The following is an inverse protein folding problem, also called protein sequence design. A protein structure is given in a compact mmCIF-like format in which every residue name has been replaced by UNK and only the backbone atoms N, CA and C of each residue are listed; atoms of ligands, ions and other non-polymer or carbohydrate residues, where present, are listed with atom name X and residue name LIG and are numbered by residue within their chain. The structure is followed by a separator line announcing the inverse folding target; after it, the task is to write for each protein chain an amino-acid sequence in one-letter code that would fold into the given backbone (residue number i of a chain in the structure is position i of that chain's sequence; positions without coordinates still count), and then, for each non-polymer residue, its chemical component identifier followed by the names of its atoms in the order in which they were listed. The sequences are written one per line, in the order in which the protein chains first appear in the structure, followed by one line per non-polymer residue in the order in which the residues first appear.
data_IF_153242891046
#
_entry.id   IF_153242891046
#
_cell.length_a   1.000
_cell.length_b   1.000
_cell.length_c   1.000
_cell.angle_alpha   90.00
_cell.angle_beta   90.00
_cell.angle_gamma   90.00
#
_symmetry.space_group_name_H-M   'P 1'
#
loop_
_entity.id
_entity.type
_entity.pdbx_description
1 polymer ?
#
# COMPACT_ATOMS: atom_id res chain seq x y z
N UNK A 1 -12.51 -17.84 18.19
CA UNK A 1 -11.30 -18.17 19.49
C UNK A 1 -9.99 -17.42 19.66
N UNK A 2 -10.02 -16.45 19.80
CA UNK A 2 -8.90 -15.64 20.29
C UNK A 2 -7.25 -16.60 20.92
N UNK A 3 -6.44 -17.33 20.22
CA UNK A 3 -5.39 -17.17 20.56
C UNK A 3 -4.50 -16.84 22.18
N UNK A 4 -4.70 -17.35 22.86
CA UNK A 4 -4.37 -16.48 24.17
C UNK A 4 -3.18 -17.10 25.19
N UNK A 5 -2.28 -17.81 24.59
CA UNK A 5 -1.48 -18.49 24.61
C UNK A 5 -0.11 -18.80 23.58
N UNK A 6 1.21 -17.51 23.47
CA UNK A 6 2.05 -18.12 22.45
C UNK A 6 1.65 -19.05 22.22
N UNK A 7 2.42 -20.50 23.06
CA UNK A 7 2.90 -21.27 22.77
C UNK A 7 1.69 -23.18 21.96
N UNK A 8 0.52 -21.83 22.06
CA UNK A 8 -0.51 -22.60 21.14
C UNK A 8 -0.10 -22.71 19.65
N UNK A 9 0.88 -21.80 19.39
CA UNK A 9 1.25 -22.12 17.83
C UNK A 9 2.41 -22.88 17.52
N UNK A 10 2.73 -23.21 18.57
CA UNK A 10 3.77 -25.09 18.43
C UNK A 10 2.99 -25.82 18.61
N UNK A 11 1.75 -26.10 18.82
CA UNK A 11 1.41 -27.31 18.49
C UNK A 11 0.66 -27.80 17.19
N UNK A 12 0.41 -28.77 16.48
CA UNK A 12 0.10 -29.48 15.19
C UNK A 12 -1.32 -28.95 15.19
N UNK A 13 -1.16 -27.81 14.12
CA UNK A 13 -2.52 -27.33 13.15
C UNK A 13 -3.76 -28.23 13.26
N UNK A 14 -5.19 -27.68 14.28
CA UNK A 14 -6.21 -28.52 14.28
C UNK A 14 -7.15 -27.52 13.05
N UNK A 15 -7.95 -28.02 11.81
CA UNK A 15 -8.74 -27.45 10.81
C UNK A 15 -10.07 -27.96 10.86
N UNK A 16 -11.35 -26.47 10.87
CA UNK A 16 -12.37 -27.39 10.61
C UNK A 16 -13.32 -26.40 10.11
N UNK A 17 -13.90 -26.94 8.93
CA UNK A 17 -14.57 -25.71 7.99
C UNK A 17 -15.92 -26.00 8.77
N UNK A 18 -16.35 -24.52 9.36
CA UNK A 18 -17.54 -24.55 9.72
C UNK A 18 -19.20 -24.62 8.52
N UNK A 19 -19.70 -26.11 8.81
CA UNK A 19 -21.01 -26.49 8.49
C UNK A 19 -20.53 -27.59 7.50
N UNK A 20 -19.54 -27.99 7.10
CA UNK A 20 -19.33 -29.11 6.07
C UNK A 20 -18.81 -30.55 7.10
N UNK A 21 -18.75 -31.22 6.75
CA UNK A 21 -18.93 -32.57 7.09
C UNK A 21 -17.41 -33.45 6.86
N UNK A 22 -16.91 -33.73 8.20
CA UNK A 22 -15.29 -34.41 7.90
C UNK A 22 -15.25 -35.53 6.47
N UNK A 23 -14.70 -34.61 5.70
CA UNK A 23 -14.19 -35.62 4.51
C UNK A 23 -12.35 -36.36 4.83
N UNK A 24 -12.67 -37.01 5.87
CA UNK A 24 -10.95 -37.26 6.03
C UNK A 24 -10.05 -36.24 6.77
N UNK A 25 -9.00 -36.87 7.77
CA UNK A 25 -8.02 -36.01 8.16
C UNK A 25 -7.05 -35.00 7.55
N UNK A 26 -6.74 -35.72 6.51
CA UNK A 26 -5.29 -35.92 5.32
C UNK A 26 -6.06 -34.63 4.12
N UNK A 27 -7.01 -34.32 4.02
CA UNK A 27 -7.59 -33.37 2.67
C UNK A 27 -7.76 -31.90 3.50
N UNK A 28 -7.80 -31.85 4.41
CA UNK A 28 -8.55 -30.63 5.22
C UNK A 28 -7.35 -29.83 4.88
N UNK A 29 -6.43 -30.31 5.73
CA UNK A 29 -5.06 -29.40 5.85
C UNK A 29 -4.41 -28.91 4.59
N UNK A 30 -4.69 -29.99 3.50
CA UNK A 30 -4.09 -29.26 2.14
C UNK A 30 -4.71 -28.51 1.24
N UNK A 31 -6.75 -28.30 1.68
CA UNK A 31 -7.26 -27.77 1.42
C UNK A 31 -7.20 -25.87 1.71
N UNK A 32 -6.71 -25.88 3.44
CA UNK A 32 -6.82 -24.92 3.88
C UNK A 32 -5.72 -24.27 3.54
N UNK A 33 -4.49 -24.76 3.40
CA UNK A 33 -3.19 -24.78 2.77
C UNK A 33 -3.49 -23.98 1.26
N UNK A 34 -3.94 -24.63 0.30
CA UNK A 34 -4.17 -24.24 -0.82
C UNK A 34 -5.26 -23.09 -0.97
N UNK A 35 -5.80 -22.52 0.03
CA UNK A 35 -6.77 -21.47 0.43
C UNK A 35 -6.03 -20.43 0.68
N UNK A 36 -5.51 -20.78 1.67
CA UNK A 36 -4.89 -19.70 2.56
C UNK A 36 -3.33 -19.03 1.53
N UNK A 37 -3.05 -20.02 0.57
CA UNK A 37 -1.56 -19.61 -0.75
C UNK A 37 -2.62 -19.01 -1.64
N UNK A 38 -3.43 -19.19 -1.97
CA UNK A 38 -4.50 -18.74 -3.27
C UNK A 38 -5.19 -17.31 -2.84
N UNK A 39 -5.71 -17.37 -1.47
CA UNK A 39 -5.99 -15.71 -1.00
C UNK A 39 -5.03 -15.00 -1.21
N UNK A 40 -3.66 -15.62 -0.67
CA UNK A 40 -2.32 -14.76 -0.36
C UNK A 40 -1.61 -14.23 -1.60
N UNK A 41 -1.76 -15.22 -2.54
CA UNK A 41 -1.10 -14.84 -3.66
C UNK A 41 -2.05 -14.51 -4.76
N UNK A 42 -3.68 -14.18 -4.80
CA UNK A 42 -4.34 -13.61 -5.33
C UNK A 42 -3.85 -12.11 -5.63
N UNK A 43 -3.65 -11.56 -7.05
CA UNK A 43 -3.64 -10.34 -7.29
C UNK A 43 -4.97 -9.31 -6.79
N UNK A 44 -6.11 -9.75 -6.80
CA UNK A 44 -6.98 -8.88 -6.17
C UNK A 44 -7.28 -8.63 -4.21
N UNK A 45 -6.32 -8.92 -3.80
CA UNK A 45 -5.73 -8.78 -2.22
C UNK A 45 -4.89 -8.03 -2.31
N UNK A 46 -3.93 -7.76 -3.41
CA UNK A 46 -2.46 -7.31 -3.06
C UNK A 46 -1.43 -7.67 -2.06
N UNK A 47 -1.49 -8.40 -1.55
CA UNK A 47 -0.62 -9.35 -0.76
C UNK A 47 0.64 -9.27 -1.15
N UNK A 48 0.92 -9.91 -2.42
CA UNK A 48 2.32 -9.90 -3.28
C UNK A 48 1.94 -9.88 -4.26
N UNK A 49 2.03 -8.86 -5.04
CA UNK A 49 2.53 -8.39 -6.17
C UNK A 49 3.54 -8.10 -6.82
N UNK A 50 3.63 -9.46 -7.76
CA UNK A 50 4.74 -9.71 -8.84
C UNK A 50 5.55 -8.41 -9.81
N UNK A 51 4.53 -7.57 -9.74
CA UNK A 51 4.78 -6.49 -11.16
C UNK A 51 4.42 -5.22 -10.67
N UNK A 52 5.52 -4.84 -9.23
CA UNK A 52 5.50 -3.41 -9.29
C UNK A 52 5.71 -2.59 -10.49
N UNK A 53 4.72 -1.72 -11.29
CA UNK A 53 5.16 -0.57 -11.86
C UNK A 53 5.38 -1.03 -13.55
N UNK A 54 4.45 0.10 -13.93
CA UNK A 54 4.91 0.93 -15.00
C UNK A 54 5.41 2.33 -14.74
N UNK A 55 6.50 2.54 -15.48
CA UNK A 55 6.83 3.80 -15.84
C UNK A 55 5.43 5.16 -15.81
N UNK A 56 5.72 5.91 -15.16
CA UNK A 56 4.72 6.82 -15.76
C UNK A 56 4.05 6.66 -16.79
N UNK A 57 2.85 6.03 -16.84
CA UNK A 57 2.22 6.14 -18.14
C UNK A 57 0.89 7.64 -18.30
N UNK A 58 0.88 7.60 -19.24
CA UNK A 58 0.03 9.22 -19.63
C UNK A 58 -1.07 9.09 -18.57
N UNK A 59 -1.62 8.09 -18.03
CA UNK A 59 -2.82 8.24 -17.41
C UNK A 59 -2.67 8.59 -15.44
N UNK A 60 -0.59 8.74 -15.48
CA UNK A 60 -0.56 9.50 -14.10
C UNK A 60 0.09 10.39 -14.94
N UNK A 61 0.13 11.61 -15.97
CA UNK A 61 0.58 12.55 -15.66
C UNK A 61 -0.56 13.78 -15.89
N UNK A 62 -0.02 14.54 -15.31
CA UNK A 62 -0.62 15.89 -14.78
C UNK A 62 -1.97 15.69 -13.97
N UNK A 63 -1.32 16.21 -12.26
CA UNK A 63 -2.07 15.45 -11.12
C UNK A 63 -1.77 17.05 -10.07
N UNK A 64 -3.14 17.89 -9.98
CA UNK A 64 -3.21 18.48 -8.84
C UNK A 64 -3.37 18.25 -8.00
N UNK A 65 -2.96 17.86 -6.68
CA UNK A 65 -2.87 17.07 -5.54
C UNK A 65 -3.54 17.77 -4.32
N UNK A 66 -4.80 17.48 -3.68
CA UNK A 66 -5.06 18.12 -2.73
C UNK A 66 -4.69 16.90 -1.18
N UNK A 67 -4.13 17.86 -0.24
CA UNK A 67 -3.72 16.98 1.07
C UNK A 67 -4.69 16.50 1.79
N UNK A 68 -4.53 15.45 2.39
CA UNK A 68 -5.68 14.82 2.69
C UNK A 68 -5.51 14.61 4.55
N UNK A 69 -3.89 13.41 4.56
CA UNK A 69 -3.27 13.38 5.58
C UNK A 69 -1.69 13.59 5.68
N UNK A 70 -1.30 13.54 7.03
CA UNK A 70 -0.02 12.74 6.96
C UNK A 70 0.27 11.52 8.05
N UNK A 71 0.60 10.52 7.94
CA UNK A 71 1.06 9.77 9.59
C UNK A 71 2.32 9.00 9.32
N UNK A 72 2.46 7.64 10.57
CA UNK A 72 3.24 7.09 10.65
C UNK A 72 3.28 5.92 9.75
N UNK A 73 3.78 5.24 9.35
CA UNK A 73 3.46 3.96 8.34
C UNK A 73 3.25 2.94 9.86
N UNK A 74 2.21 1.75 10.02
CA UNK A 74 1.66 0.98 10.80
C UNK A 74 2.56 -0.34 10.94
N UNK A 75 3.07 -0.51 11.64
CA UNK A 75 3.64 -1.74 12.13
C UNK A 75 3.24 -3.43 11.45
N UNK A 76 1.54 -3.50 11.70
CA UNK A 76 0.89 -4.12 11.42
C UNK A 76 0.98 -4.52 9.92
N UNK A 77 0.67 -3.30 9.05
CA UNK A 77 0.25 -2.88 7.26
C UNK A 77 2.22 -3.79 6.92
N UNK A 78 3.05 -2.90 7.54
CA UNK A 78 4.54 -3.56 7.24
C UNK A 78 4.43 -5.15 7.22
N UNK A 79 4.46 -5.55 8.17
CA UNK A 79 4.44 -7.11 8.28
C UNK A 79 3.37 -7.66 7.21
N UNK A 80 2.02 -7.36 7.29
CA UNK A 80 1.58 -7.85 6.63
C UNK A 80 1.77 -7.81 4.65
N UNK A 81 2.57 -6.76 4.10
CA UNK A 81 2.90 -6.26 2.71
C UNK A 81 4.13 -6.56 2.14
N UNK A 82 4.76 -6.29 3.06
CA UNK A 82 6.22 -6.29 3.17
C UNK A 82 7.27 -6.07 1.93
N UNK A 83 6.56 -5.16 1.22
CA UNK A 83 6.74 -4.31 0.30
C UNK A 83 8.44 -4.08 -0.54
N UNK A 84 9.50 -4.25 0.87
CA UNK A 84 11.14 -3.72 0.75
C UNK A 84 11.08 -2.19 0.40
N UNK A 85 10.09 -1.44 0.10
CA UNK A 85 9.64 0.05 0.09
C UNK A 85 9.86 0.95 1.12
N UNK A 86 9.42 0.47 1.84
CA UNK A 86 8.72 1.40 3.51
C UNK A 86 9.13 0.89 4.40
N UNK A 87 9.24 1.25 6.05
CA UNK A 87 9.67 0.76 7.15
C UNK A 87 8.85 1.33 8.00
N UNK A 88 8.60 0.52 9.39
CA UNK A 88 7.86 0.53 10.32
C UNK A 88 7.87 2.18 10.78
N UNK A 89 7.30 3.33 11.48
CA UNK A 89 7.42 4.05 11.75
C UNK A 89 7.74 5.44 10.59
N UNK A 90 8.06 4.80 9.31
CA UNK A 90 8.10 6.07 7.90
C UNK A 90 7.28 6.71 7.83
N UNK A 91 7.38 8.13 7.66
CA UNK A 91 6.68 8.82 7.37
C UNK A 91 5.14 8.58 5.83
N UNK A 92 4.55 9.15 5.61
CA UNK A 92 3.79 8.76 4.92
C UNK A 92 2.53 10.35 4.94
N UNK A 93 1.98 10.79 3.39
CA UNK A 93 1.15 11.37 3.15
C UNK A 93 0.21 11.05 1.85
N UNK A 94 -1.16 11.30 2.21
CA UNK A 94 -2.46 10.91 1.17
C UNK A 94 -2.63 12.06 0.58
N UNK A 95 -2.41 12.13 -0.53
CA UNK A 95 -3.52 13.21 -1.22
C UNK A 95 -4.41 12.43 -2.18
N UNK A 96 -4.99 13.47 -2.42
CA UNK A 96 -6.19 13.34 -4.13
C UNK A 96 -6.37 14.02 -5.24
N UNK A 97 -6.73 13.60 -6.03
CA UNK A 97 -6.56 14.56 -7.49
C UNK A 97 -8.19 15.06 -7.66
N UNK A 98 -7.65 16.94 -7.69
CA UNK A 98 -8.51 17.74 -7.41
C UNK A 98 -9.90 17.48 -8.28
N UNK A 99 -9.77 16.95 -9.23
CA UNK A 99 -10.81 16.70 -10.44
C UNK A 99 -11.45 15.03 -10.40
N UNK A 100 -10.56 14.39 -9.59
CA UNK A 100 -10.81 12.67 -9.79
C UNK A 100 -10.98 12.14 -8.06
N UNK A 101 -12.07 12.52 -7.42
CA UNK A 101 -11.84 12.07 -6.08
C UNK A 101 -11.80 10.84 -5.66
N UNK A 102 -11.92 9.73 -6.40
CA UNK A 102 -11.68 8.41 -6.12
C UNK A 102 -9.99 7.78 -6.85
N UNK A 103 -9.38 9.24 -7.22
CA UNK A 103 -8.01 9.05 -7.52
C UNK A 103 -6.63 9.44 -6.22
N UNK A 104 -5.76 8.57 -6.02
CA UNK A 104 -5.03 9.14 -4.76
C UNK A 104 -3.66 9.22 -5.39
N UNK A 105 -2.25 9.84 -4.85
CA UNK A 105 -0.98 9.59 -4.34
C UNK A 105 -0.64 9.84 -2.72
N UNK A 106 0.03 8.56 -2.73
CA UNK A 106 0.66 7.96 -1.61
C UNK A 106 1.99 8.52 -1.62
N UNK A 107 2.86 9.68 -0.72
CA UNK A 107 4.15 9.92 -1.10
C UNK A 107 4.64 9.10 0.36
N UNK A 108 6.16 8.83 0.13
CA UNK A 108 6.80 8.22 1.54
C UNK A 108 7.98 9.42 1.73
N UNK A 109 8.24 9.19 3.39
CA UNK A 109 9.75 9.47 3.50
C UNK A 109 9.79 11.00 3.93
N UNK A 110 10.72 11.64 5.00
CA UNK A 110 10.68 13.00 5.27
C UNK A 110 10.73 13.60 3.81
N UNK A 111 10.45 13.34 2.62
CA UNK A 111 10.73 14.67 1.66
C UNK A 111 10.04 15.32 1.83
N UNK A 112 10.40 17.03 0.97
CA UNK A 112 9.89 18.12 0.69
C UNK A 112 8.51 18.21 0.61
N UNK A 113 7.88 17.35 -0.15
CA UNK A 113 6.53 16.91 -0.55
C UNK A 113 5.80 16.79 0.65
N UNK A 114 6.12 15.95 2.11
CA UNK A 114 4.76 15.61 2.95
C UNK A 114 3.89 16.39 3.29
N UNK A 115 4.62 17.83 3.75
CA UNK A 115 3.19 18.54 4.62
C UNK A 115 2.86 19.71 3.26
N UNK A 116 3.45 19.52 1.75
CA UNK A 116 2.21 20.32 1.00
C UNK A 116 0.70 20.22 0.94
N UNK A 117 0.05 21.56 1.05
CA UNK A 117 -1.25 21.13 1.16
C UNK A 117 -1.88 21.14 -0.38
N UNK A 118 -0.79 21.74 -1.02
CA UNK A 118 -1.67 21.84 -2.63
C UNK A 118 -0.08 20.84 -3.43
N UNK A 119 -0.10 19.81 -4.12
CA UNK A 119 1.03 19.30 -4.45
C UNK A 119 0.66 19.48 -5.86
N UNK A 120 1.61 19.99 -6.96
CA UNK A 120 1.76 19.65 -9.11
C UNK A 120 2.58 18.77 -8.83
N UNK A 121 2.59 17.44 -9.67
CA UNK A 121 3.73 16.77 -10.46
C UNK A 121 3.63 17.40 -11.65
N UNK A 122 5.02 17.61 -11.80
CA UNK A 122 5.60 18.02 -13.40
C UNK A 122 6.24 16.77 -13.68
N UNK A 123 7.47 16.34 -12.78
CA UNK A 123 7.68 14.91 -13.26
C UNK A 123 8.14 14.34 -11.79
N UNK A 124 9.31 13.05 -12.16
CA UNK A 124 9.41 12.12 -11.23
C UNK A 124 10.36 12.60 -9.93
N UNK A 125 10.79 13.69 -10.77
CA UNK A 125 12.01 14.56 -10.09
C UNK A 125 11.23 16.19 -9.20
N UNK A 126 10.39 16.70 -9.83
CA UNK A 126 10.07 17.66 -9.87
C UNK A 126 8.66 18.25 -9.32
N UNK A 127 8.44 19.19 -8.27
CA UNK A 127 6.74 18.96 -8.33
C UNK A 127 7.08 21.10 -7.56
N UNK A 128 5.63 21.35 -8.10
CA UNK A 128 5.46 22.51 -7.26
C UNK A 128 4.58 22.12 -5.26
N UNK A 129 5.17 22.52 -4.48
CA UNK A 129 4.34 22.00 -3.24
C UNK A 129 4.10 23.91 -3.01
N UNK A 130 2.89 24.11 -3.04
CA UNK A 130 1.99 25.33 -2.63
C UNK A 130 2.51 26.31 -3.34
N UNK A 131 2.53 26.37 -4.40
CA UNK A 131 3.48 27.31 -5.71
C UNK A 131 4.90 27.29 -5.62
N UNK A 132 5.93 26.62 -4.61
CA UNK A 132 7.39 26.80 -4.68
C UNK A 132 7.54 25.37 -5.51
N UNK A 133 8.89 25.79 -6.32
CA UNK A 133 8.91 24.62 -6.75
C UNK A 133 10.35 24.03 -6.14
N UNK A 134 9.95 22.62 -6.18
CA UNK A 134 10.65 21.45 -5.45
C UNK A 134 11.42 20.42 -6.22
N UNK A 135 12.37 20.20 -5.81
CA UNK A 135 13.26 19.21 -6.41
C UNK A 135 13.97 17.75 -5.82
N UNK A 136 13.45 17.37 -6.24
CA UNK A 136 13.59 15.74 -4.89
C UNK A 136 14.90 14.88 -5.41
N UNK A 137 15.57 15.02 -6.76
CA UNK A 137 17.19 14.45 -6.62
C UNK A 137 18.34 15.02 -5.41
N UNK A 138 17.49 15.38 -4.79
CA UNK A 138 18.51 16.10 -3.84
C UNK A 138 18.49 14.91 -2.75
N UNK A 139 17.48 14.07 -2.24
CA UNK A 139 16.82 13.17 -1.55
C UNK A 139 17.02 11.76 -2.11
N UNK A 140 17.37 11.38 -3.62
CA UNK A 140 17.65 9.71 -4.13
C UNK A 140 17.25 10.04 -4.94
N UNK A 141 17.08 8.77 -6.04
CA UNK A 141 16.36 8.67 -7.17
C UNK A 141 14.49 8.32 -6.81
N UNK A 142 14.04 9.29 -6.77
CA UNK A 142 12.35 9.40 -6.81
C UNK A 142 11.93 8.80 -8.00
N UNK A 143 10.54 7.98 -7.49
CA UNK A 143 10.35 6.77 -8.40
C UNK A 143 8.68 7.33 -8.24
N UNK A 144 7.61 7.11 -9.26
CA UNK A 144 6.29 7.00 -9.40
C UNK A 144 5.80 5.61 -9.52
N UNK A 145 5.30 4.93 -8.80
CA UNK A 145 4.78 3.74 -9.27
C UNK A 145 3.34 3.84 -9.15
N UNK A 146 2.73 3.75 -10.39
CA UNK A 146 1.24 3.63 -10.67
C UNK A 146 0.82 1.88 -10.59
N UNK A 147 -0.11 2.22 -9.28
CA UNK A 147 -0.54 0.86 -9.11
C UNK A 147 -1.23 0.68 -10.16
N UNK A 148 -1.62 -0.82 -11.31
CA UNK A 148 -2.70 -1.20 -11.96
C UNK A 148 -3.86 -2.22 -11.26
N UNK A 149 -3.27 -2.46 -10.10
CA UNK A 149 -4.20 -3.32 -9.43
C UNK A 149 -4.39 -2.71 -8.10
N UNK A 150 -5.77 -3.40 -7.06
CA UNK A 150 -5.70 -3.11 -5.74
C UNK A 150 -4.25 -3.24 -5.02
N UNK A 151 -3.82 -2.57 -4.17
CA UNK A 151 -2.95 -3.23 -3.44
C UNK A 151 -3.37 -2.72 -2.36
N UNK A 152 -3.84 -3.89 -0.86
CA UNK A 152 -4.41 -3.96 0.26
C UNK A 152 -3.61 -2.93 1.25
N UNK A 153 -2.40 -2.49 1.05
CA UNK A 153 -1.20 -2.06 1.64
C UNK A 153 -1.59 -0.12 0.89
N UNK A 154 -1.96 0.13 -0.18
CA UNK A 154 -2.49 1.66 -0.25
C UNK A 154 -3.82 1.59 0.38
N UNK A 155 -4.74 0.56 0.13
CA UNK A 155 -6.19 0.79 0.59
C UNK A 155 -6.06 1.01 2.00
N UNK A 156 -5.31 0.35 2.74
CA UNK A 156 -5.74 0.24 4.20
C UNK A 156 -4.33 2.03 4.56
N UNK A 157 -3.71 2.39 3.71
CA UNK A 157 -3.06 3.74 4.16
C UNK A 157 -4.11 5.00 3.92
N UNK A 158 -4.99 4.65 2.79
CA UNK A 158 -6.03 5.84 2.08
C UNK A 158 -7.28 5.77 2.84
N UNK A 159 -7.82 4.13 3.24
CA UNK A 159 -8.47 4.50 4.67
C UNK A 159 -8.48 4.98 5.55
N UNK A 160 -7.17 4.86 6.44
CA UNK A 160 -6.79 5.37 7.67
C UNK A 160 -6.62 7.03 7.30
N UNK A 161 -6.35 7.55 6.60
CA UNK A 161 -6.11 9.13 6.18
C UNK A 161 -7.83 9.39 5.65
N UNK A 162 -8.72 9.15 5.35
CA UNK A 162 -10.12 9.16 5.00
C UNK A 162 -10.85 8.85 6.03
N UNK A 163 -10.69 7.81 6.89
CA UNK A 163 -11.27 7.99 7.82
C UNK A 163 -13.06 6.54 7.52
N UNK A 164 -12.94 6.44 5.77
CA UNK A 164 -14.29 5.36 5.51
C UNK A 164 -12.81 4.54 4.67
N UNK A 165 -13.89 3.26 4.65
CA UNK A 165 -13.75 2.60 3.08
C UNK A 165 -13.87 3.15 1.94
N UNK A 166 -12.82 3.46 1.25
CA UNK A 166 -12.89 3.68 -0.11
C UNK A 166 -12.85 2.65 -0.86
N UNK A 167 -12.87 3.03 -2.38
CA UNK A 167 -12.64 1.86 -3.45
C UNK A 167 -11.80 3.03 -4.35
N UNK A 168 -10.64 2.65 -4.15
CA UNK A 168 -10.14 4.32 -5.35
C UNK A 168 -9.75 3.21 -6.61
N UNK A 169 -10.28 4.52 -7.53
CA UNK A 169 -10.00 3.97 -9.14
C UNK A 169 -8.35 3.92 -9.54
N UNK A 170 -7.59 4.33 -9.14
CA UNK A 170 -6.01 4.66 -9.39
C UNK A 170 -5.60 5.24 -8.09
N UNK A 171 -4.45 4.29 -7.61
CA UNK A 171 -3.76 5.45 -6.57
C UNK A 171 -1.93 4.77 -7.66
N UNK A 172 -1.44 6.03 -7.17
CA UNK A 172 -0.32 6.35 -7.17
C UNK A 172 0.83 6.26 -6.04
N UNK A 173 1.82 5.37 -5.75
CA UNK A 173 2.97 5.30 -4.84
C UNK A 173 4.29 5.84 -5.41
N UNK A 174 4.46 6.74 -4.51
CA UNK A 174 6.42 7.70 -5.18
C UNK A 174 7.11 7.06 -3.63
N UNK A 175 7.92 6.70 -4.27
CA UNK A 175 8.91 6.28 -2.86
C UNK A 175 10.50 7.14 -3.14
N UNK A 176 11.39 7.60 -2.50
CA UNK A 176 12.84 7.52 -2.28
C UNK A 176 13.23 6.26 -1.69
N UNK A 177 13.77 5.11 -3.15
CA UNK A 177 14.88 4.59 -2.81
C UNK A 177 15.83 5.43 -1.60
N UNK A 178 16.47 4.58 -0.89
CA UNK A 178 17.80 5.10 -0.04
C UNK A 178 18.68 4.92 -1.03
N UNK A 179 19.97 5.98 -1.02
CA UNK A 179 20.96 5.58 -2.08
C UNK A 179 21.74 4.12 -1.73
N UNK A 180 21.40 3.61 -2.46
CA UNK A 180 22.24 2.25 -2.44
C UNK A 180 23.88 2.33 -2.86
#
# INVERSE_FOLDING_TARGET
MAMSNPKDLTQQLAVEFVGEQDIGEGSVWKEFFQLIIDETFNPDFGIYSAHLSTALTPHCRTFFEMFICSALYPRLTKILFDDNMATTGLPYAVYRKVLQNDHYLITHGSSAIIGCNMLEIVNEEEYFCNKCRVFLRKYGKPAIYCLNHLMGLSDDLIKHCVGRDVKPKQTAMRYIPPFK
#
